data_IF_624868333170
#
_entry.id   IF_624868333170
#
_cell.length_a   1.000
_cell.length_b   1.000
_cell.length_c   1.000
_cell.angle_alpha   90.00
_cell.angle_beta   90.00
_cell.angle_gamma   90.00
#
_symmetry.space_group_name_H-M   'P 1'
#
loop_
_entity.id
_entity.type
_entity.pdbx_description
1 polymer ?
#
# COMPACT_ATOMS: atom_id res chain seq x y z
N UNK A 1 14.09 -10.64 15.86
CA UNK A 1 13.72 -9.25 14.12
C UNK A 1 12.04 -8.98 14.72
N UNK A 2 11.91 -8.04 15.24
CA UNK A 2 9.92 -7.43 15.23
C UNK A 2 9.90 -7.56 13.22
N UNK A 3 8.92 -8.54 13.10
CA UNK A 3 8.41 -8.70 11.97
C UNK A 3 6.97 -8.36 11.51
N UNK A 4 6.93 -7.12 10.82
CA UNK A 4 5.38 -6.50 10.73
C UNK A 4 4.62 -6.98 9.16
N UNK A 5 4.05 -6.87 8.95
CA UNK A 5 3.26 -7.19 7.12
C UNK A 5 1.88 -5.78 7.29
N UNK A 6 2.32 -4.75 6.59
CA UNK A 6 1.16 -3.56 7.12
C UNK A 6 0.09 -3.35 5.56
N UNK A 7 0.54 -4.69 4.72
CA UNK A 7 -0.50 -4.32 3.72
C UNK A 7 -1.44 -5.88 3.25
N UNK A 8 -1.87 -6.13 3.94
CA UNK A 8 -3.01 -7.37 3.37
C UNK A 8 -4.55 -7.67 3.04
N UNK A 9 -4.94 -8.31 2.13
CA UNK A 9 -6.50 -8.17 2.05
C UNK A 9 -7.28 -9.21 2.69
N UNK A 10 -8.32 -9.46 2.81
CA UNK A 10 -9.43 -10.15 3.21
C UNK A 10 -10.44 -10.82 2.40
N UNK A 11 -11.33 -11.66 2.50
CA UNK A 11 -12.66 -11.64 1.53
C UNK A 11 -13.09 -10.62 1.36
N UNK A 12 -13.09 -9.97 2.21
CA UNK A 12 -13.94 -7.96 1.88
C UNK A 12 -13.09 -7.51 0.45
N UNK A 13 -12.02 -7.95 0.21
CA UNK A 13 -11.53 -7.27 -1.32
C UNK A 13 -12.22 -8.16 -2.11
N UNK A 14 -12.26 -8.01 -3.60
CA UNK A 14 -13.47 -8.33 -4.78
C UNK A 14 -12.37 -9.38 -4.90
N UNK A 15 -10.44 -9.32 -5.37
CA UNK A 15 -9.88 -9.81 -5.98
C UNK A 15 -9.39 -10.80 -4.91
N UNK A 16 -9.66 -10.73 -3.46
CA UNK A 16 -8.86 -12.10 -2.37
C UNK A 16 -9.55 -12.85 -2.87
N UNK A 17 -8.96 -14.21 -2.20
CA UNK A 17 -9.44 -15.33 -2.16
C UNK A 17 -10.70 -15.20 -0.49
N UNK A 18 -12.17 -16.42 -1.16
CA UNK A 18 -12.86 -16.09 -0.45
C UNK A 18 -12.57 -16.62 1.06
N UNK A 19 -11.67 -17.36 1.39
CA UNK A 19 -11.27 -18.26 2.53
C UNK A 19 -10.43 -17.47 3.51
N UNK A 20 -9.86 -16.07 2.64
CA UNK A 20 -8.77 -15.47 3.58
C UNK A 20 -9.22 -14.64 4.36
N UNK A 21 -10.30 -15.46 5.38
CA UNK A 21 -10.93 -14.51 6.69
C UNK A 21 -9.87 -13.46 7.29
N UNK A 22 -10.51 -12.11 8.03
CA UNK A 22 -9.72 -12.05 8.97
C UNK A 22 -8.99 -12.98 10.32
N UNK A 23 -9.55 -13.85 10.20
CA UNK A 23 -9.49 -14.66 11.44
C UNK A 23 -7.92 -15.77 10.54
N UNK A 24 -8.06 -16.24 9.27
CA UNK A 24 -7.32 -16.99 8.91
C UNK A 24 -5.88 -16.30 8.65
N UNK A 25 -6.18 -14.72 8.17
CA UNK A 25 -4.80 -13.87 7.74
C UNK A 25 -4.14 -13.75 9.26
N UNK A 26 -4.98 -13.79 10.20
CA UNK A 26 -4.26 -13.56 11.54
C UNK A 26 -3.88 -15.07 11.85
N UNK A 27 -4.22 -15.94 12.51
CA UNK A 27 -3.98 -16.81 12.53
C UNK A 27 -2.48 -17.47 11.58
N UNK A 28 -2.52 -17.03 10.89
CA UNK A 28 -0.87 -17.36 9.46
C UNK A 28 0.12 -16.48 9.87
N UNK A 29 -0.19 -15.09 10.11
CA UNK A 29 0.61 -14.09 10.29
C UNK A 29 1.38 -14.69 11.84
N UNK A 30 0.32 -15.07 13.02
CA UNK A 30 0.72 -15.62 14.41
C UNK A 30 1.55 -16.92 13.76
N UNK A 31 1.24 -17.57 12.61
CA UNK A 31 2.12 -18.63 12.46
C UNK A 31 3.45 -18.66 12.43
N UNK A 32 3.76 -17.52 11.14
CA UNK A 32 4.59 -17.08 11.05
C UNK A 32 5.59 -16.42 12.16
N UNK A 33 5.44 -15.92 13.06
CA UNK A 33 5.94 -15.82 13.79
C UNK A 33 5.85 -13.78 13.75
N UNK A 34 5.10 -13.55 13.26
CA UNK A 34 4.61 -12.38 12.92
C UNK A 34 4.58 -11.11 14.27
N UNK A 35 5.01 -10.33 14.51
CA UNK A 35 4.80 -8.94 15.40
C UNK A 35 3.65 -8.59 15.43
N UNK A 36 2.75 -7.92 14.34
CA UNK A 36 2.28 -7.51 13.93
C UNK A 36 1.52 -7.65 12.44
N UNK A 37 0.50 -7.66 11.93
CA UNK A 37 0.11 -6.93 10.61
C UNK A 37 -1.43 -6.06 10.71
N UNK A 38 -1.22 -5.77 9.17
CA UNK A 38 -2.50 -4.70 9.00
C UNK A 38 -3.33 -5.02 8.46
N UNK A 39 -4.57 -5.50 8.72
CA UNK A 39 -5.61 -5.41 7.02
C UNK A 39 -6.08 -4.31 6.73
N UNK A 40 -5.69 -4.52 5.63
CA UNK A 40 -5.88 -3.35 4.48
C UNK A 40 -7.07 -3.67 3.17
N UNK A 41 -8.10 -4.30 3.46
CA UNK A 41 -8.96 -4.16 2.01
C UNK A 41 -9.39 -3.14 1.68
N UNK A 42 -9.44 -3.63 -0.03
CA UNK A 42 -9.72 -2.55 -1.15
C UNK A 42 -11.03 -1.93 -0.65
N UNK A 43 -10.91 -0.16 -1.00
CA UNK A 43 -11.51 0.57 -1.31
C UNK A 43 -11.32 1.87 -2.33
N UNK A 44 -11.84 1.07 -3.55
CA UNK A 44 -11.34 2.33 -4.86
C UNK A 44 -12.55 2.62 -5.02
N UNK A 45 -12.31 4.23 -4.51
CA UNK A 45 -13.51 4.81 -4.25
C UNK A 45 -14.25 5.45 -5.82
N UNK A 46 -13.64 5.35 -6.86
CA UNK A 46 -13.77 6.13 -7.84
C UNK A 46 -14.70 4.47 -8.34
N UNK A 47 -13.98 3.76 -8.53
CA UNK A 47 -14.99 2.21 -9.09
C UNK A 47 -16.34 1.97 -8.71
N UNK A 48 -16.49 2.20 -7.00
CA UNK A 48 -17.21 2.24 -6.04
C UNK A 48 -18.43 3.27 -6.66
N UNK A 49 -18.24 4.60 -6.58
CA UNK A 49 -18.93 5.74 -7.33
C UNK A 49 -19.86 5.55 -8.27
N UNK A 50 -18.73 5.11 -9.44
CA UNK A 50 -18.93 4.75 -10.73
C UNK A 50 -19.70 3.61 -11.36
N UNK A 51 -19.93 2.44 -10.44
CA UNK A 51 -20.72 0.90 -9.99
C UNK A 51 -19.99 0.11 -10.79
N UNK A 52 -18.92 0.26 -11.53
CA UNK A 52 -17.64 -0.88 -11.59
C UNK A 52 -17.56 -1.87 -10.79
N UNK A 53 -17.31 -1.28 -9.27
CA UNK A 53 -16.59 -2.44 -8.33
C UNK A 53 -18.32 -2.39 -7.13
N UNK A 54 -17.88 -3.45 -6.30
CA UNK A 54 -18.96 -3.98 -5.16
C UNK A 54 -18.70 -2.53 -4.08
N UNK A 55 -19.84 -2.23 -3.53
CA UNK A 55 -19.39 -0.87 -2.43
C UNK A 55 -18.67 -1.90 -1.52
N UNK A 56 -17.91 -1.56 -1.02
CA UNK A 56 -17.27 -2.12 0.44
C UNK A 56 -17.83 -2.03 1.39
N UNK A 57 -18.28 -3.32 1.93
CA UNK A 57 -19.02 -3.85 2.85
C UNK A 57 -18.36 -3.29 4.69
N UNK A 58 -17.92 -1.97 4.61
CA UNK A 58 -17.29 -1.51 5.10
C UNK A 58 -17.07 -1.63 7.20
N UNK A 59 -18.66 -1.88 7.52
CA UNK A 59 -18.94 -2.22 8.44
C UNK A 59 -18.89 -3.39 9.04
N UNK A 60 -19.08 -4.17 8.28
CA UNK A 60 -18.56 -5.64 8.18
C UNK A 60 -17.70 -5.85 8.64
N UNK A 61 -17.00 -5.31 7.73
CA UNK A 61 -15.28 -5.62 7.17
C UNK A 61 -14.79 -5.51 8.79
N UNK A 62 -15.30 -3.83 9.36
CA UNK A 62 -14.24 -3.30 10.40
C UNK A 62 -14.73 -3.99 11.87
N UNK A 63 -16.36 -4.86 12.05
CA UNK A 63 -16.80 -5.67 13.21
C UNK A 63 -16.29 -6.98 13.08
N UNK A 64 -15.80 -7.66 11.81
CA UNK A 64 -15.14 -8.52 12.12
C UNK A 64 -13.17 -8.41 11.86
N UNK A 65 -12.66 -7.57 11.42
CA UNK A 65 -11.21 -7.07 12.16
C UNK A 65 -11.16 -6.39 13.72
N UNK A 66 -12.37 -5.88 14.61
CA UNK A 66 -12.39 -5.71 15.45
C UNK A 66 -12.61 -6.97 16.45
N UNK A 67 -13.51 -8.05 16.10
CA UNK A 67 -12.84 -9.47 16.64
C UNK A 67 -12.26 -9.77 16.51
N UNK A 68 -11.47 -9.88 15.40
CA UNK A 68 -10.25 -10.53 15.47
C UNK A 68 -8.68 -9.90 16.31
N UNK A 69 -8.88 -8.50 16.30
CA UNK A 69 -8.34 -7.86 17.27
C UNK A 69 -8.24 -8.50 18.39
N UNK A 70 -9.54 -8.28 18.88
CA UNK A 70 -9.64 -9.03 20.70
C UNK A 70 -9.36 -10.34 20.71
N UNK A 71 -9.47 -11.02 19.44
CA UNK A 71 -9.19 -12.45 19.86
C UNK A 71 -7.49 -12.68 20.13
N UNK A 72 -6.75 -11.82 19.08
CA UNK A 72 -5.58 -12.21 19.19
C UNK A 72 -4.53 -11.23 20.00
N UNK A 73 -5.31 -10.41 21.00
CA UNK A 73 -4.97 -9.74 22.09
C UNK A 73 -3.76 -10.62 22.77
N UNK A 74 -2.27 -9.47 23.04
CA UNK A 74 -1.25 -10.31 23.64
C UNK A 74 -0.45 -11.12 22.83
N UNK A 75 -0.71 -11.67 21.78
CA UNK A 75 -0.02 -12.97 20.68
C UNK A 75 0.21 -12.35 19.78
N UNK A 76 -0.70 -11.61 19.02
CA UNK A 76 -0.24 -10.31 17.64
C UNK A 76 -1.47 -8.80 17.80
N UNK A 77 -0.37 -8.27 17.30
CA UNK A 77 -0.77 -7.25 17.20
C UNK A 77 -1.91 -6.74 15.92
N UNK A 78 -2.51 -6.44 15.79
CA UNK A 78 -3.88 -6.50 14.45
C UNK A 78 -3.92 -5.07 14.27
N UNK A 79 -3.93 -4.72 13.51
CA UNK A 79 -3.99 -2.93 12.83
C UNK A 79 -5.45 -2.76 11.96
N UNK A 80 -6.53 -2.17 12.44
CA UNK A 80 -7.71 -2.09 11.82
C UNK A 80 -7.76 -0.99 10.67
N UNK A 81 -6.90 -1.58 9.20
CA UNK A 81 -6.92 -0.79 8.19
C UNK A 81 -7.61 -0.53 7.24
N UNK A 82 -7.57 0.13 6.26
CA UNK A 82 -7.95 0.42 4.57
C UNK A 82 -7.23 0.86 4.13
N UNK A 83 -7.47 0.25 2.55
CA UNK A 83 -6.78 0.52 1.39
C UNK A 83 -7.98 1.18 0.78
N UNK A 84 -7.93 2.63 0.88
CA UNK A 84 -8.31 3.65 0.04
C UNK A 84 -7.54 4.28 -1.09
N UNK A 85 -8.28 3.38 -2.22
CA UNK A 85 -7.44 4.34 -4.07
C UNK A 85 -8.48 5.44 -4.32
N UNK A 86 -7.72 5.94 -4.75
CA UNK A 86 -8.24 7.54 -5.76
C UNK A 86 -9.05 8.21 -4.62
N UNK A 87 -8.50 8.82 -3.37
CA UNK A 87 -9.58 9.16 -2.46
C UNK A 87 -10.01 11.09 -3.07
N UNK A 88 -9.06 11.90 -3.62
CA UNK A 88 -9.27 12.74 -4.04
C UNK A 88 -10.26 12.98 -5.43
N UNK A 89 -10.66 11.56 -6.16
CA UNK A 89 -12.10 11.54 -6.94
C UNK A 89 -13.05 12.12 -6.79
N UNK A 90 -13.17 11.57 -5.52
CA UNK A 90 -14.93 11.52 -5.08
C UNK A 90 -14.67 11.98 -3.07
N UNK A 91 -14.09 13.17 -3.00
CA UNK A 91 -13.74 14.01 -1.70
C UNK A 91 -14.41 12.95 -0.96
N UNK A 92 -15.80 13.44 -0.75
CA UNK A 92 -17.19 13.62 -0.03
C UNK A 92 -17.21 12.05 0.45
N UNK A 93 -17.14 11.20 -0.79
CA UNK A 93 -16.93 9.85 -0.23
C UNK A 93 -16.22 9.33 0.09
N UNK A 94 -14.91 9.64 0.00
CA UNK A 94 -13.89 9.22 1.29
C UNK A 94 -13.70 9.58 1.91
N UNK A 95 -14.16 11.32 2.94
CA UNK A 95 -14.57 11.46 3.88
C UNK A 95 -15.35 10.64 4.68
N UNK A 96 -16.68 10.20 4.29
CA UNK A 96 -17.32 9.74 4.73
C UNK A 96 -17.23 8.20 5.02
N UNK A 97 -16.11 7.36 3.92
CA UNK A 97 -15.40 6.09 4.25
C UNK A 97 -14.63 6.05 5.58
N UNK A 98 -13.70 7.38 5.14
CA UNK A 98 -12.70 7.42 6.45
C UNK A 98 -12.68 7.82 8.10
N UNK A 99 -14.52 8.65 7.91
CA UNK A 99 -14.84 9.00 8.99
C UNK A 99 -15.91 8.20 9.75
N UNK A 100 -16.22 7.32 9.09
CA UNK A 100 -17.06 5.92 9.11
C UNK A 100 -16.67 5.03 10.42
N UNK A 101 -15.47 5.04 10.69
CA UNK A 101 -14.57 4.01 11.66
C UNK A 101 -13.40 4.49 12.27
N UNK A 102 -12.50 4.30 13.42
CA UNK A 102 -11.84 4.74 14.01
C UNK A 102 -10.79 3.80 13.20
N UNK A 103 -10.37 4.20 12.03
CA UNK A 103 -8.95 3.58 11.47
C UNK A 103 -7.94 3.02 12.06
N UNK A 104 -7.06 2.47 12.33
CA UNK A 104 -5.64 2.37 13.11
C UNK A 104 -4.79 3.00 11.67
N UNK A 105 -5.17 2.72 10.75
CA UNK A 105 -4.17 2.70 9.69
C UNK A 105 -4.68 3.28 8.35
N UNK A 106 -4.30 3.90 7.55
CA UNK A 106 -4.83 4.34 6.30
C UNK A 106 -3.74 4.41 4.98
N UNK A 107 -3.92 3.10 4.12
CA UNK A 107 -3.09 2.81 3.20
C UNK A 107 -4.06 3.84 1.93
N UNK A 108 -3.42 4.78 1.47
CA UNK A 108 -3.71 5.29 0.14
C UNK A 108 -3.01 4.77 -1.18
N UNK A 109 -3.48 4.42 -1.95
CA UNK A 109 -3.31 4.29 -3.27
C UNK A 109 -3.91 4.69 -4.68
N UNK A 110 -2.85 4.29 -5.73
CA UNK A 110 -3.61 4.94 -7.50
C UNK A 110 -3.31 3.89 -8.39
N UNK A 111 -4.99 3.24 -8.29
CA UNK A 111 -4.75 1.78 -9.09
C UNK A 111 -4.90 2.65 -10.83
N UNK A 112 -5.39 3.42 -10.56
CA UNK A 112 -6.04 4.40 -11.73
C UNK A 112 -6.06 5.90 -11.57
N UNK A 113 -6.37 6.38 -12.79
CA UNK A 113 -6.22 8.09 -12.27
C UNK A 113 -7.90 8.54 -13.18
N UNK A 114 -8.35 9.25 -12.68
CA UNK A 114 -9.71 9.76 -12.64
C UNK A 114 -10.17 9.45 -14.38
N UNK A 115 -11.35 9.24 -14.69
CA UNK A 115 -11.67 8.44 -16.57
C UNK A 115 -10.87 7.69 -16.65
N UNK A 116 -10.14 7.04 -16.06
CA UNK A 116 -9.12 5.87 -17.04
C UNK A 116 -8.99 4.62 -16.21
N UNK A 117 -9.04 3.45 -17.51
CA UNK A 117 -9.38 2.17 -16.36
C UNK A 117 -8.02 1.52 -15.65
N UNK A 118 -8.10 0.85 -14.56
CA UNK A 118 -7.32 0.37 -13.69
C UNK A 118 -6.14 0.15 -14.83
N UNK A 119 -4.59 0.48 -14.07
CA UNK A 119 -3.45 0.40 -14.42
C UNK A 119 -3.64 -1.06 -14.89
N UNK A 120 -4.21 -2.49 -14.33
CA UNK A 120 -3.84 -4.00 -14.74
C UNK A 120 -4.68 -4.12 -16.39
N UNK A 121 -5.73 -3.57 -17.19
CA UNK A 121 -6.60 -3.59 -18.14
C UNK A 121 -5.78 -2.96 -19.47
N UNK A 122 -4.53 -2.06 -18.72
CA UNK A 122 -4.27 -1.65 -20.18
C UNK A 122 -3.04 -2.70 -20.61
N UNK A 123 -2.86 -2.59 -22.18
CA UNK A 123 -2.24 -3.45 -23.09
C UNK A 123 -0.47 -2.41 -23.11
N UNK A 124 0.32 -2.07 -22.21
CA UNK A 124 1.30 -1.76 -22.17
C UNK A 124 2.17 -2.34 -23.50
N UNK A 125 2.27 -3.66 -23.96
CA UNK A 125 3.00 -3.73 -25.50
C UNK A 125 2.09 -2.61 -26.36
N UNK A 126 0.97 -2.43 -26.31
CA UNK A 126 0.53 -1.18 -27.41
C UNK A 126 0.81 0.44 -26.87
N UNK A 127 1.43 0.35 -26.16
CA UNK A 127 1.21 1.56 -25.86
C UNK A 127 2.71 2.26 -26.30
N UNK A 128 3.48 3.33 -26.19
CA UNK A 128 3.97 4.07 -26.48
C UNK A 128 5.09 4.81 -25.33
N UNK A 129 5.99 4.34 -25.21
CA UNK A 129 6.78 4.91 -23.89
C UNK A 129 7.24 6.24 -23.66
N UNK A 130 6.67 7.22 -24.41
CA UNK A 130 5.90 8.49 -24.43
C UNK A 130 4.68 8.27 -23.23
N UNK A 131 3.39 7.72 -23.92
CA UNK A 131 2.04 8.02 -23.20
C UNK A 131 2.66 7.31 -21.72
N UNK A 132 3.44 5.68 -21.86
CA UNK A 132 3.88 5.47 -20.25
C UNK A 132 4.65 6.48 -19.62
N UNK A 133 5.10 7.15 -19.72
CA UNK A 133 5.94 8.30 -19.05
C UNK A 133 4.95 9.55 -18.62
N UNK A 134 3.85 9.82 -19.50
CA UNK A 134 3.31 10.60 -19.08
C UNK A 134 2.08 10.34 -18.14
N UNK A 135 1.65 8.90 -18.54
CA UNK A 135 0.98 8.62 -17.05
C UNK A 135 1.35 8.13 -16.01
N UNK A 136 2.88 8.05 -15.74
CA UNK A 136 3.77 7.89 -14.33
C UNK A 136 3.91 9.32 -13.74
N UNK A 137 4.14 10.29 -14.64
CA UNK A 137 3.77 11.60 -13.88
C UNK A 137 2.84 12.26 -14.03
N UNK A 138 2.08 11.51 -13.87
CA UNK A 138 0.06 11.78 -13.90
C UNK A 138 0.25 10.74 -12.46
N UNK A 139 0.34 9.66 -12.04
CA UNK A 139 0.60 8.96 -10.83
C UNK A 139 1.21 9.29 -10.03
N UNK A 140 2.28 10.32 -10.33
CA UNK A 140 2.80 10.60 -8.83
C UNK A 140 2.01 12.06 -8.57
N UNK A 141 1.43 12.64 -9.97
CA UNK A 141 0.99 14.14 -9.43
C UNK A 141 -0.38 13.28 -8.88
N UNK A 142 -0.90 12.67 -8.85
CA UNK A 142 -2.67 12.12 -8.21
C UNK A 142 -1.52 11.48 -6.86
N UNK A 143 -0.93 10.91 -6.57
CA UNK A 143 -0.45 10.93 -5.21
C UNK A 143 0.13 11.78 -3.97
N UNK A 144 0.23 12.72 -4.97
CA UNK A 144 0.86 14.26 -4.29
C UNK A 144 -0.51 15.09 -3.32
N UNK A 145 -1.51 14.74 -4.90
CA UNK A 145 -3.02 15.35 -4.33
C UNK A 145 -3.87 14.10 -3.15
N UNK A 146 -2.91 12.77 -3.08
CA UNK A 146 -3.57 12.08 -2.05
C UNK A 146 -3.12 12.70 -0.94
N UNK A 147 -1.74 13.19 -1.03
CA UNK A 147 -1.06 13.50 0.27
C UNK A 147 -1.84 15.03 1.04
N UNK A 148 -2.73 16.16 -0.20
CA UNK A 148 -3.35 17.29 0.40
C UNK A 148 -4.42 16.96 0.72
N UNK A 149 -5.09 15.68 0.22
CA UNK A 149 -6.37 14.97 0.51
C UNK A 149 -6.39 15.12 2.28
N UNK A 150 -5.57 14.51 2.55
CA UNK A 150 -5.15 14.51 3.91
C UNK A 150 -5.94 12.99 4.20
N UNK A 151 -5.71 12.48 5.71
CA UNK A 151 -6.23 11.20 6.16
C UNK A 151 -5.64 10.18 5.96
N UNK A 152 -4.40 10.15 5.09
CA UNK A 152 -3.61 8.84 4.82
C UNK A 152 -1.98 8.90 5.53
N UNK A 153 -1.88 7.41 6.27
CA UNK A 153 -1.31 7.13 6.71
C UNK A 153 0.40 6.63 5.66
N UNK A 154 -0.32 6.23 4.62
CA UNK A 154 0.96 5.65 3.96
C UNK A 154 0.80 5.47 2.60
N UNK A 155 1.41 6.05 1.45
CA UNK A 155 1.44 5.52 0.16
C UNK A 155 1.70 4.78 -0.22
N UNK A 156 0.82 3.86 -0.68
CA UNK A 156 1.02 2.26 -1.19
C UNK A 156 1.83 2.01 -2.53
N UNK A 157 2.58 1.28 -2.46
CA UNK A 157 2.80 0.59 -3.67
C UNK A 157 3.12 1.98 -5.16
N UNK A 158 4.06 3.42 -4.73
CA UNK A 158 3.97 3.98 -5.58
C UNK A 158 3.78 3.75 -7.17
N UNK A 159 5.16 2.99 -7.50
CA UNK A 159 5.30 2.56 -8.73
C UNK A 159 4.59 1.29 -9.46
N UNK A 160 3.34 1.12 -8.62
CA UNK A 160 2.13 0.54 -8.80
C UNK A 160 2.18 -0.19 -10.99
N UNK A 161 2.10 0.73 -11.45
CA UNK A 161 1.37 0.20 -13.35
C UNK A 161 3.28 -0.52 -13.66
N UNK A 162 4.29 0.23 -13.37
CA UNK A 162 5.46 -0.38 -13.28
C UNK A 162 6.21 -1.82 -13.61
N UNK A 163 5.17 -2.59 -12.66
CA UNK A 163 4.93 -3.49 -12.61
C UNK A 163 4.51 -4.61 -14.39
N UNK A 164 3.18 -3.85 -14.63
CA UNK A 164 2.40 -4.25 -15.87
C UNK A 164 3.56 -3.64 -17.20
N UNK A 165 4.28 -2.54 -17.00
CA UNK A 165 4.53 -2.47 -18.04
C UNK A 165 6.48 -3.56 -18.19
N UNK A 166 6.90 -3.79 -17.11
CA UNK A 166 7.96 -5.05 -16.98
C UNK A 166 7.45 -6.14 -17.36
N UNK A 167 6.14 -6.23 -17.24
CA UNK A 167 5.56 -8.05 -17.94
C UNK A 167 5.24 -7.33 -18.87
N UNK A 168 5.05 -6.61 -19.50
CA UNK A 168 5.09 -6.09 -21.85
C UNK A 168 6.43 -6.02 -21.79
N UNK A 169 7.38 -6.30 -21.12
CA UNK A 169 8.86 -5.66 -21.28
C UNK A 169 9.61 -4.36 -21.78
N UNK A 170 8.87 -3.80 -21.22
CA UNK A 170 9.10 -1.87 -20.98
C UNK A 170 9.74 -1.96 -19.85
N UNK A 171 10.54 -0.95 -20.03
CA UNK A 171 11.56 -0.40 -18.92
C UNK A 171 11.33 1.11 -18.64
N UNK A 172 11.58 1.30 -17.41
CA UNK A 172 10.96 3.34 -17.31
C UNK A 172 12.51 3.73 -16.56
N UNK A 173 12.80 4.73 -16.90
CA UNK A 173 13.66 5.68 -16.51
C UNK A 173 13.09 6.63 -15.37
N UNK A 174 13.68 6.13 -14.11
CA UNK A 174 13.04 7.43 -12.97
C UNK A 174 13.72 8.95 -13.10
N UNK A 175 14.87 9.02 -13.32
CA UNK A 175 15.34 9.91 -13.25
C UNK A 175 14.73 11.36 -14.14
N UNK A 176 13.89 11.34 -14.72
CA UNK A 176 13.26 11.78 -15.45
C UNK A 176 12.21 12.59 -14.62
N UNK A 177 11.99 11.99 -13.66
CA UNK A 177 10.69 12.47 -12.48
C UNK A 177 11.46 12.68 -11.42
N UNK A 178 12.37 13.04 -11.24
CA UNK A 178 13.36 13.63 -10.13
C UNK A 178 12.73 14.70 -9.08
N UNK A 179 12.41 15.79 -9.73
CA UNK A 179 11.45 17.13 -9.28
C UNK A 179 10.55 16.68 -8.98
N UNK A 180 9.59 15.80 -9.41
CA UNK A 180 8.11 15.32 -9.11
C UNK A 180 8.09 14.50 -8.27
N UNK A 181 8.89 13.69 -7.74
CA UNK A 181 9.13 12.64 -6.61
C UNK A 181 9.68 13.48 -5.52
N UNK A 182 10.91 14.28 -5.40
CA UNK A 182 11.44 15.25 -4.57
C UNK A 182 10.16 15.85 -4.11
N UNK A 183 8.90 16.40 -4.71
CA UNK A 183 7.82 17.44 -4.21
C UNK A 183 7.30 16.44 -3.53
N UNK A 184 6.75 15.52 -3.98
CA UNK A 184 5.80 14.82 -3.51
C UNK A 184 6.23 14.31 -2.00
N UNK A 185 7.74 13.31 -2.34
CA UNK A 185 8.67 12.98 -1.01
C UNK A 185 8.57 14.16 0.16
N UNK A 186 9.04 15.58 0.14
CA UNK A 186 8.68 16.85 1.11
C UNK A 186 7.00 16.84 1.42
N UNK A 187 6.06 16.86 0.83
CA UNK A 187 4.79 16.47 1.14
C UNK A 187 4.51 15.78 2.14
N UNK A 188 4.89 14.29 1.93
CA UNK A 188 5.07 13.05 2.53
C UNK A 188 5.96 13.08 4.06
N UNK A 189 6.75 14.12 3.98
CA UNK A 189 7.33 13.54 5.11
C UNK A 189 6.84 15.42 5.74
N UNK A 190 6.17 16.05 5.61
CA UNK A 190 6.02 17.58 5.96
C UNK A 190 4.67 17.17 6.68
N UNK A 191 3.60 15.79 6.23
CA UNK A 191 2.20 15.78 6.86
C UNK A 191 2.34 13.86 8.05
N UNK A 192 3.80 14.00 7.77
CA UNK A 192 4.23 12.81 8.22
C UNK A 192 3.39 11.21 7.74
N UNK A 193 3.63 11.33 6.26
CA UNK A 193 2.94 10.31 5.53
C UNK A 193 4.00 8.95 5.39
N UNK A 194 4.22 8.03 5.43
CA UNK A 194 5.22 7.16 5.05
C UNK A 194 4.68 6.70 3.61
N UNK A 195 5.67 6.08 3.55
CA UNK A 195 6.38 5.38 1.87
C UNK A 195 6.45 3.85 2.19
N UNK A 196 5.21 3.30 1.53
CA UNK A 196 5.29 1.73 1.37
C UNK A 196 6.35 0.87 0.50
N UNK A 197 6.82 -0.06 1.27
CA UNK A 197 7.66 -0.41 0.21
C UNK A 197 7.02 -2.27 0.24
N UNK A 198 6.48 -2.07 -0.96
CA UNK A 198 5.52 -3.49 -0.90
C UNK A 198 6.46 -4.08 -2.42
N UNK A 199 6.41 -5.69 -1.52
CA UNK A 199 7.04 -6.55 -1.73
C UNK A 199 6.78 -7.87 -2.51
N UNK A 200 5.34 -7.17 -2.96
CA UNK A 200 4.45 -8.53 -3.20
C UNK A 200 4.96 -9.45 -4.71
N UNK A 201 5.55 -8.91 -5.44
CA UNK A 201 5.55 -9.21 -6.34
C UNK A 201 7.62 -10.49 -6.81
N UNK A 202 8.12 -10.44 -5.67
CA UNK A 202 9.01 -11.15 -5.40
C UNK A 202 8.13 -12.71 -5.36
N UNK A 203 7.50 -12.80 -4.34
CA UNK A 203 7.01 -14.29 -4.28
C UNK A 203 6.64 -14.67 -6.02
N UNK A 204 6.12 -13.46 -6.65
CA UNK A 204 5.94 -14.03 -8.75
C UNK A 204 6.73 -14.39 -8.95
N UNK A 205 8.12 -14.66 -8.74
CA UNK A 205 9.26 -14.45 -9.21
C UNK A 205 9.72 -13.16 -9.80
N UNK A 206 9.12 -11.81 -9.60
CA UNK A 206 9.71 -10.63 -10.54
C UNK A 206 10.65 -9.97 -9.41
N UNK A 207 12.07 -9.67 -9.97
CA UNK A 207 12.97 -8.84 -8.89
C UNK A 207 12.21 -7.63 -8.70
N UNK A 208 11.21 -7.35 -8.23
CA UNK A 208 10.81 -5.65 -8.34
C UNK A 208 10.14 -5.30 -7.06
N UNK A 209 10.36 -4.39 -6.58
CA UNK A 209 9.94 -3.90 -5.45
C UNK A 209 9.07 -2.98 -5.85
N UNK A 210 8.15 -2.00 -5.49
CA UNK A 210 6.91 -1.10 -5.45
C UNK A 210 7.63 -0.31 -4.00
N UNK A 211 7.77 0.92 -4.01
CA UNK A 211 8.64 1.79 -4.83
C UNK A 211 10.50 0.89 -5.55
N UNK A 212 10.56 1.43 -6.57
CA UNK A 212 12.30 0.78 -6.57
C UNK A 212 13.25 1.15 -5.77
N UNK A 213 14.29 0.40 -5.57
CA UNK A 213 15.20 0.96 -4.40
C UNK A 213 16.10 2.05 -4.88
N UNK A 214 16.08 2.56 -6.34
CA UNK A 214 16.09 4.04 -6.64
C UNK A 214 15.36 5.09 -5.90
N UNK A 215 14.02 5.05 -5.87
CA UNK A 215 12.88 5.85 -5.77
C UNK A 215 13.03 5.60 -3.87
N UNK A 216 13.21 4.98 -3.09
CA UNK A 216 13.31 4.51 -1.89
C UNK A 216 14.61 5.26 -1.73
N UNK A 217 15.78 5.25 -1.95
CA UNK A 217 17.22 5.84 -2.13
C UNK A 217 17.07 7.24 -2.01
N UNK A 218 15.82 8.01 -3.22
CA UNK A 218 15.49 9.18 -3.36
C UNK A 218 15.03 9.72 -2.06
N UNK A 219 14.11 8.80 -1.53
CA UNK A 219 12.89 9.31 -0.49
C UNK A 219 13.47 9.50 0.28
N UNK A 220 15.17 8.62 1.12
CA UNK A 220 15.65 8.77 2.26
C UNK A 220 16.96 10.14 1.71
N UNK A 221 17.63 9.83 0.33
CA UNK A 221 18.07 11.30 0.20
C UNK A 221 17.35 12.73 1.20
N UNK A 222 16.26 13.09 0.55
CA UNK A 222 15.35 13.99 0.32
C UNK A 222 14.95 14.53 2.12
N UNK A 223 15.44 13.20 2.90
CA UNK A 223 14.99 13.42 4.67
C UNK A 223 14.18 12.65 5.36
N UNK A 224 13.21 11.33 4.13
CA UNK A 224 12.06 10.23 4.30
C UNK A 224 12.78 9.61 5.18
N UNK A 225 11.86 9.44 6.11
CA UNK A 225 12.47 7.85 7.22
C UNK A 225 10.97 7.13 7.44
N UNK A 226 10.33 7.62 7.67
CA UNK A 226 8.59 6.83 7.83
C UNK A 226 8.84 5.83 6.38
N UNK A 227 8.80 4.55 6.94
CA UNK A 227 8.35 3.60 5.91
C UNK A 227 7.82 2.29 6.32
N UNK A 228 6.58 2.11 5.64
CA UNK A 228 5.85 0.53 6.02
C UNK A 228 6.21 -0.53 4.92
N UNK A 229 6.29 -1.94 4.77
CA UNK A 229 6.40 -3.16 4.64
C UNK A 229 5.13 -3.83 4.53
N UNK A 230 5.03 -4.42 3.40
CA UNK A 230 3.54 -4.70 2.70
C UNK A 230 3.92 -6.16 1.71
N UNK A 231 3.15 -7.11 2.12
CA UNK A 231 2.89 -8.55 1.01
C UNK A 231 1.97 -8.24 0.49
N UNK A 232 1.20 -7.25 0.34
CA UNK A 232 0.09 -7.40 -0.51
C UNK A 232 -0.78 -8.81 -0.64
N UNK A 233 -0.99 -9.43 0.20
CA UNK A 233 -1.59 -11.09 0.45
C UNK A 233 -2.62 -11.22 0.15
N UNK A 234 -3.43 -11.57 -0.96
CA UNK A 234 -4.62 -11.67 -1.23
C UNK A 234 -5.13 -13.15 -0.79
N UNK A 235 -4.16 -14.24 -0.71
CA UNK A 235 -4.08 -15.40 0.25
C UNK A 235 -3.35 -15.51 1.54
N UNK A 236 -3.94 -15.94 3.04
CA UNK A 236 -3.68 -16.87 3.54
C UNK A 236 -2.17 -16.85 3.51
N UNK A 237 -2.08 -17.74 2.68
CA UNK A 237 -0.48 -18.46 2.71
C UNK A 237 0.77 -17.29 2.25
N UNK A 238 0.19 -15.95 1.37
CA UNK A 238 1.31 -15.40 1.05
C UNK A 238 1.43 -14.40 2.02
N UNK A 239 0.70 -14.31 3.46
CA UNK A 239 0.96 -13.27 4.64
C UNK A 239 2.39 -13.02 4.61
N UNK A 240 2.76 -11.75 4.92
CA UNK A 240 4.16 -12.25 5.31
C UNK A 240 5.47 -11.97 4.49
N UNK A 241 5.08 -12.71 2.99
CA UNK A 241 5.59 -13.30 2.29
C UNK A 241 6.86 -12.22 1.75
N UNK A 242 7.95 -12.55 1.87
CA UNK A 242 9.24 -11.60 1.37
C UNK A 242 9.23 -10.54 2.09
N UNK A 243 8.82 -10.21 3.52
CA UNK A 243 8.85 -9.24 3.96
C UNK A 243 10.67 -8.86 4.54
N UNK A 244 10.87 -10.13 5.14
CA UNK A 244 12.37 -9.81 5.63
C UNK A 244 13.58 -9.13 4.53
N UNK A 245 13.17 -10.02 3.40
CA UNK A 245 13.93 -9.16 2.14
C UNK A 245 13.60 -7.98 2.16
N UNK A 246 12.56 -7.05 2.22
CA UNK A 246 12.42 -6.07 2.14
C UNK A 246 12.93 -4.71 3.13
N UNK A 247 12.95 -5.92 4.28
CA UNK A 247 13.75 -5.05 5.83
C UNK A 247 15.53 -5.15 5.77
N UNK A 248 15.76 -6.05 4.57
CA UNK A 248 17.35 -6.55 4.19
C UNK A 248 17.30 -5.07 3.40
N UNK A 249 16.42 -5.17 2.16
CA UNK A 249 16.67 -3.91 1.47
C UNK A 249 16.96 -2.37 2.28
N UNK A 250 15.50 -1.82 2.76
CA UNK A 250 15.90 -1.00 3.48
C UNK A 250 16.78 -0.70 4.26
N UNK A 251 17.41 -1.75 5.02
CA UNK A 251 18.45 -2.04 5.63
C UNK A 251 19.94 -1.39 4.74
N UNK A 252 19.77 -1.72 3.75
CA UNK A 252 21.26 -1.43 2.81
C UNK A 252 20.77 -0.38 2.36
N UNK A 253 20.00 0.34 1.70
CA UNK A 253 19.21 1.46 1.66
C UNK A 253 20.18 2.70 3.01
N UNK A 254 20.41 2.38 4.12
CA UNK A 254 20.26 2.92 5.54
C UNK A 254 19.06 3.17 5.98
N UNK A 255 17.73 2.89 5.93
CA UNK A 255 16.69 2.23 6.82
C UNK A 255 17.28 2.01 8.19
N UNK A 256 17.13 2.36 9.36
CA UNK A 256 17.07 1.59 10.61
C UNK A 256 15.53 1.02 11.01
N UNK A 257 14.69 1.92 10.84
CA UNK A 257 13.11 1.19 11.14
C UNK A 257 12.04 0.97 10.35
N UNK A 258 11.23 0.32 10.64
CA UNK A 258 10.03 0.49 10.32
C UNK A 258 8.97 1.24 10.60
N UNK A 259 7.60 1.51 10.53
CA UNK A 259 6.78 2.16 10.62
C UNK A 259 5.62 0.65 10.65
N UNK A 260 4.66 0.98 11.99
CA UNK A 260 3.47 -0.11 12.40
C UNK A 260 2.64 1.05 13.16
N UNK A 261 1.55 0.88 12.12
CA UNK A 261 0.34 2.04 12.62
C UNK A 261 -0.38 1.37 13.64
N UNK A 262 -1.02 2.53 14.76
CA UNK A 262 -2.02 1.90 15.81
C UNK A 262 -2.80 3.32 16.12
N UNK A 263 -3.95 3.29 15.88
CA UNK A 263 -4.60 4.51 16.62
C UNK A 263 -4.43 5.48 15.34
N UNK A 264 -4.22 5.50 14.32
CA UNK A 264 -3.61 6.46 13.47
C UNK A 264 -2.05 7.12 13.74
N UNK A 265 -1.22 6.35 14.65
CA UNK A 265 0.27 7.01 14.53
C UNK A 265 0.75 5.80 14.51
N UNK A 266 2.20 6.39 13.75
CA UNK A 266 2.86 5.45 14.04
C UNK A 266 4.11 5.13 15.11
N UNK A 267 4.22 3.75 15.38
CA UNK A 267 4.91 3.03 16.49
C UNK A 267 6.65 2.58 14.85
N UNK A 268 7.59 2.97 15.78
CA UNK A 268 8.97 2.80 14.88
C UNK A 268 9.61 1.68 15.45
N UNK A 269 9.89 0.72 14.94
CA UNK A 269 10.89 -0.72 15.35
C UNK A 269 12.06 -0.54 14.62
N UNK A 270 12.92 -0.92 14.99
CA UNK A 270 14.31 -1.16 14.39
C UNK A 270 14.28 -2.74 13.51
N UNK A 271 14.87 -2.20 12.37
CA UNK A 271 15.10 -3.56 11.33
C UNK A 271 15.50 -5.03 11.45
N UNK A 272 16.86 -4.43 12.72
CA UNK A 272 17.84 -5.42 12.80
C UNK A 272 17.29 -6.20 14.09
#
# INVERSE_FOLDING_TARGET
MVLFDSHTHTCFSPDADKNNTPFALCTEALRRGFTGIAITDHCDVNGQVEGIYPVFERDRCYEEMLSVKEHFRGRLRVSLGIEIGQAPDYPEYSRSVLSSHPYDFVLGSIHNLSGVPDFYYFKYEMMSDALCRQLFSRTIAAARELCDFGGISSIAHLTYMHRYMLLAGKTMDFSGYREQLEDLFKAMIDRGIALELNVSLIRKGIPLYMPTAEILQLYRDVGGRLVTVGSDAHYACDVGANIEDGYRLLSSLGFDKVAFFENGTPELFPIT
#
